data_IF_464959711311
#
_entry.id   IF_464959711311
#
_cell.length_a   1.000
_cell.length_b   1.000
_cell.length_c   1.000
_cell.angle_alpha   90.00
_cell.angle_beta   90.00
_cell.angle_gamma   90.00
#
_symmetry.space_group_name_H-M   'P 1'
#
loop_
_entity.id
_entity.type
_entity.pdbx_description
1 polymer ?
#
# COMPACT_ATOMS: atom_id res chain seq x y z
N UNK A 1 -17.05 1.13 -15.38
CA UNK A 1 -15.81 0.54 -14.53
C UNK A 1 -16.34 0.47 -12.86
N UNK A 2 -16.75 -0.82 -12.45
CA UNK A 2 -17.40 -1.20 -11.12
C UNK A 2 -16.50 -0.34 -10.25
N UNK A 3 -17.04 -0.20 -9.50
CA UNK A 3 -16.45 0.70 -8.09
C UNK A 3 -15.35 -0.50 -7.44
N UNK A 4 -14.04 -0.59 -7.49
CA UNK A 4 -13.14 -1.26 -6.99
C UNK A 4 -12.82 -0.96 -5.10
N UNK A 5 -13.90 -1.17 -4.19
CA UNK A 5 -13.66 -1.31 -3.25
C UNK A 5 -12.07 -1.92 -2.35
N UNK A 6 -11.12 -0.94 -2.08
CA UNK A 6 -9.76 -1.39 -1.50
C UNK A 6 -9.90 -0.97 -0.13
N UNK A 7 -9.74 -2.25 0.47
CA UNK A 7 -9.42 -2.61 2.20
C UNK A 7 -7.84 -2.67 2.14
N UNK A 8 -7.28 -2.09 3.27
CA UNK A 8 -6.23 -2.08 3.44
C UNK A 8 -5.46 -3.98 3.54
N UNK A 9 -6.63 -4.52 3.99
CA UNK A 9 -6.21 -5.97 4.05
C UNK A 9 -6.09 -6.21 2.54
N UNK A 10 -6.37 -6.08 2.16
CA UNK A 10 -7.00 -6.48 0.90
C UNK A 10 -5.75 -6.14 -0.02
N UNK A 11 -5.06 -5.07 0.05
CA UNK A 11 -3.57 -4.18 -0.40
C UNK A 11 -2.84 -4.64 0.11
N UNK A 12 -2.97 -5.59 1.01
CA UNK A 12 -1.32 -6.13 1.70
C UNK A 12 -1.69 -7.74 1.28
N UNK A 13 -2.32 -8.01 1.13
CA UNK A 13 -3.03 -9.28 0.89
C UNK A 13 -2.15 -9.61 -0.76
N UNK A 14 -2.78 -9.12 -1.83
CA UNK A 14 -3.03 -8.65 -3.35
C UNK A 14 -1.34 -8.84 -3.30
N UNK A 15 -0.48 -7.69 -2.48
CA UNK A 15 0.87 -7.85 -3.11
C UNK A 15 2.19 -8.52 -2.57
N UNK A 16 1.48 -9.55 -1.23
CA UNK A 16 1.88 -10.40 -0.89
C UNK A 16 2.05 -11.85 -1.70
N UNK A 17 1.17 -11.50 -2.29
CA UNK A 17 0.29 -12.87 -3.85
C UNK A 17 1.02 -12.84 -4.84
N UNK A 18 1.67 -11.99 -5.29
CA UNK A 18 2.81 -11.51 -6.43
C UNK A 18 3.75 -12.39 -6.34
N UNK A 19 4.04 -13.08 -7.74
CA UNK A 19 5.22 -13.84 -7.52
C UNK A 19 6.61 -13.50 -7.92
N UNK A 20 7.59 -13.56 -6.94
CA UNK A 20 8.54 -12.32 -6.97
C UNK A 20 9.58 -12.89 -8.30
N UNK A 21 9.48 -13.90 -8.98
CA UNK A 21 10.07 -14.18 -10.07
C UNK A 21 9.97 -13.73 -11.31
N UNK A 22 8.46 -13.55 -11.28
CA UNK A 22 8.10 -12.42 -12.32
C UNK A 22 8.75 -11.31 -13.02
N UNK A 23 8.60 -11.07 -14.60
CA UNK A 23 9.42 -9.70 -14.99
C UNK A 23 8.98 -8.47 -14.81
N UNK A 24 9.28 -7.60 -14.57
CA UNK A 24 9.06 -5.73 -14.04
C UNK A 24 7.85 -5.42 -15.18
N UNK A 25 7.18 -4.77 -15.01
CA UNK A 25 6.01 -4.03 -16.02
C UNK A 25 6.91 -3.18 -16.73
N UNK A 26 6.20 -2.01 -17.71
CA UNK A 26 6.42 -1.21 -17.88
C UNK A 26 6.91 -0.07 -17.60
N UNK A 27 6.74 -0.07 -15.95
CA UNK A 27 6.96 0.99 -14.85
C UNK A 27 8.53 0.25 -14.42
N UNK A 28 9.25 -0.59 -14.51
CA UNK A 28 10.60 -1.40 -14.47
C UNK A 28 10.01 -1.41 -13.22
N UNK A 29 9.26 -1.89 -12.15
CA UNK A 29 9.25 -2.19 -10.89
C UNK A 29 9.42 -3.89 -11.04
N UNK A 30 9.59 -4.61 -10.05
CA UNK A 30 10.05 -6.07 -10.00
C UNK A 30 8.46 -6.50 -9.00
N UNK A 31 8.00 -7.40 -9.04
CA UNK A 31 6.75 -7.73 -7.94
C UNK A 31 7.50 -7.96 -6.68
N UNK A 32 8.90 -8.36 -6.45
CA UNK A 32 9.49 -8.56 -5.67
C UNK A 32 9.53 -7.59 -4.47
N UNK A 33 9.88 -6.18 -5.31
CA UNK A 33 9.61 -5.13 -4.46
C UNK A 33 8.40 -4.64 -3.36
N UNK A 34 7.68 -4.63 -4.83
CA UNK A 34 5.61 -4.34 -3.86
C UNK A 34 5.62 -5.56 -3.07
N UNK A 35 5.92 -6.82 -2.72
CA UNK A 35 6.13 -7.89 -1.74
C UNK A 35 6.81 -7.35 -0.84
N UNK A 36 7.93 -6.59 -0.95
CA UNK A 36 9.01 -6.18 0.51
C UNK A 36 7.97 -4.74 0.85
N UNK A 37 7.66 -3.52 0.02
CA UNK A 37 7.08 -3.15 0.42
C UNK A 37 5.32 -2.76 0.77
N UNK A 38 5.08 -4.01 1.09
CA UNK A 38 3.56 -4.34 1.11
C UNK A 38 2.57 -3.80 2.36
N UNK A 39 3.65 -3.11 3.32
CA UNK A 39 3.17 -2.82 4.14
C UNK A 39 3.08 -1.05 4.42
N UNK A 40 4.21 -0.76 3.81
CA UNK A 40 4.19 0.78 3.22
C UNK A 40 3.14 1.16 2.36
N UNK A 41 2.90 0.60 1.26
CA UNK A 41 1.90 0.37 0.11
C UNK A 41 0.86 0.48 0.78
N UNK A 42 0.63 0.11 1.60
CA UNK A 42 -0.88 0.01 1.95
C UNK A 42 -1.71 0.99 3.42
N UNK A 43 -1.58 2.35 2.88
CA UNK A 43 -1.99 3.02 3.29
C UNK A 43 -2.36 3.11 4.86
N UNK A 44 -2.34 3.25 6.31
CA UNK A 44 -3.20 3.03 7.23
C UNK A 44 -4.07 4.12 7.79
N UNK A 45 -5.41 4.04 7.06
CA UNK A 45 -6.02 5.41 7.57
C UNK A 45 -5.68 6.08 9.01
N UNK A 46 -5.49 5.79 9.62
CA UNK A 46 -5.13 5.85 11.10
C UNK A 46 -4.02 6.84 11.31
N UNK A 47 -2.81 6.24 10.15
CA UNK A 47 -1.58 7.15 9.97
C UNK A 47 -1.55 8.28 9.48
N UNK A 48 -2.79 8.66 8.71
CA UNK A 48 -2.96 9.75 7.92
C UNK A 48 -4.15 10.48 9.00
N UNK A 49 -4.91 10.09 9.67
CA UNK A 49 -5.52 10.62 11.02
C UNK A 49 -4.47 11.01 11.81
N UNK A 50 -3.65 10.30 12.36
CA UNK A 50 -2.70 10.65 13.37
C UNK A 50 -1.24 12.02 12.78
N UNK A 51 -1.32 12.26 11.60
CA UNK A 51 -0.77 12.69 11.05
C UNK A 51 -1.47 14.54 10.97
N UNK A 52 -2.65 14.56 10.72
CA UNK A 52 -3.95 15.33 10.73
C UNK A 52 -4.19 15.77 12.16
N UNK A 53 -4.09 15.08 12.87
CA UNK A 53 -4.57 15.39 14.29
C UNK A 53 -2.61 15.65 15.39
N UNK A 54 -1.78 15.79 15.25
CA UNK A 54 -0.68 16.39 15.36
C UNK A 54 -0.10 17.42 14.76
N UNK A 55 -1.11 17.93 14.06
CA UNK A 55 -0.62 18.92 13.00
C UNK A 55 -1.97 20.00 13.57
N UNK A 56 -2.58 19.87 14.46
CA UNK A 56 -3.91 20.29 14.35
C UNK A 56 -3.76 20.53 16.32
N UNK A 57 -3.10 20.11 16.97
CA UNK A 57 -2.75 20.55 18.36
C UNK A 57 -1.78 21.76 18.95
N UNK A 58 -2.51 22.56 18.92
CA UNK A 58 -2.14 23.85 19.77
C UNK A 58 -1.11 23.17 21.05
N UNK A 59 -0.32 24.42 21.09
CA UNK A 59 1.07 24.13 21.94
C UNK A 59 0.33 24.18 23.48
#
# INVERSE_FOLDING_TARGET
MPDIELSINGIEKLLKNLNPHKAAGPDQIRPIVLKMLSKELAPNPVRAIKKVTAAWLPP
#
